data_IF_811104327100
#
_entry.id   IF_811104327100
#
_cell.length_a   1.000
_cell.length_b   1.000
_cell.length_c   1.000
_cell.angle_alpha   90.00
_cell.angle_beta   90.00
_cell.angle_gamma   90.00
#
_symmetry.space_group_name_H-M   'P 1'
#
loop_
_entity.id
_entity.type
_entity.pdbx_description
1 polymer ?
#
# COMPACT_ATOMS: atom_id res chain seq x y z
N UNK A 1 -14.56 -5.87 -1.91
CA UNK A 1 -14.69 -4.79 -1.01
C UNK A 1 -13.12 -4.03 -0.84
N UNK A 2 -12.42 -5.04 -0.38
CA UNK A 2 -10.83 -4.33 -0.31
C UNK A 2 -10.39 -3.99 -1.70
N UNK A 3 -10.44 -4.35 -2.46
CA UNK A 3 -9.35 -3.72 -3.93
C UNK A 3 -10.04 -2.46 -4.49
N UNK A 4 -11.55 -1.98 -4.20
CA UNK A 4 -12.18 -0.78 -3.98
C UNK A 4 -11.66 0.32 -3.10
N UNK A 5 -11.28 -0.37 -2.27
CA UNK A 5 -11.15 0.92 -0.61
C UNK A 5 -9.58 1.60 -1.06
N UNK A 6 -8.60 0.51 -2.03
CA UNK A 6 -7.33 0.49 -1.90
C UNK A 6 -7.30 1.09 -3.25
N UNK A 7 -7.98 0.97 -4.41
CA UNK A 7 -7.86 1.41 -5.78
C UNK A 7 -7.22 2.94 -5.68
N UNK A 8 -8.65 3.01 -5.51
CA UNK A 8 -8.46 4.99 -5.62
C UNK A 8 -7.23 6.06 -5.12
N UNK A 9 -7.12 5.66 -3.47
CA UNK A 9 -5.62 6.17 -2.92
C UNK A 9 -4.27 5.63 -3.88
N UNK A 10 -4.31 5.13 -4.59
CA UNK A 10 -3.23 3.88 -4.73
C UNK A 10 -2.94 4.72 -6.03
N UNK A 11 -4.02 4.69 -7.00
CA UNK A 11 -3.88 5.47 -8.33
C UNK A 11 -3.48 6.84 -8.25
N UNK A 12 -4.36 7.06 -7.35
CA UNK A 12 -4.01 8.65 -7.36
C UNK A 12 -2.37 9.21 -7.10
N UNK A 13 -1.89 8.52 -5.84
CA UNK A 13 -0.23 8.80 -5.52
C UNK A 13 0.35 8.23 -6.91
N UNK A 14 0.06 6.81 -8.02
CA UNK A 14 0.64 6.68 -8.55
C UNK A 14 0.78 7.32 -9.77
N UNK A 15 -0.40 8.18 -10.49
CA UNK A 15 -0.34 8.94 -11.33
C UNK A 15 0.49 9.99 -10.85
N UNK A 16 0.28 10.63 -9.84
CA UNK A 16 1.01 11.79 -9.11
C UNK A 16 2.44 11.70 -9.41
N UNK A 17 3.53 10.47 -9.09
CA UNK A 17 4.12 9.90 -8.78
C UNK A 17 4.61 10.03 -10.13
N UNK A 18 3.96 9.60 -11.32
CA UNK A 18 4.84 9.35 -12.81
C UNK A 18 4.63 10.71 -13.37
N UNK A 19 3.77 11.78 -12.70
CA UNK A 19 3.61 13.23 -12.84
C UNK A 19 4.91 14.33 -12.40
N UNK A 20 5.38 13.58 -11.14
CA UNK A 20 6.27 14.66 -10.66
C UNK A 20 7.83 14.69 -10.63
N UNK A 21 8.01 13.99 -12.16
CA UNK A 21 9.15 14.19 -12.83
C UNK A 21 9.61 15.74 -13.33
N UNK A 22 10.53 15.93 -12.60
CA UNK A 22 11.16 17.42 -12.98
C UNK A 22 11.69 17.76 -14.62
N UNK A 23 10.87 18.46 -15.11
CA UNK A 23 11.19 19.10 -16.39
C UNK A 23 12.25 19.11 -16.94
N UNK A 24 13.30 19.81 -16.16
CA UNK A 24 14.56 19.93 -16.45
C UNK A 24 15.66 18.35 -16.40
N UNK A 25 15.46 17.42 -15.64
CA UNK A 25 15.86 16.06 -15.89
C UNK A 25 15.48 15.30 -17.42
N UNK A 26 14.26 15.71 -17.96
CA UNK A 26 13.43 15.43 -18.93
C UNK A 26 14.15 16.17 -20.08
N UNK A 27 14.38 17.39 -19.61
CA UNK A 27 15.28 18.05 -21.60
C UNK A 27 16.57 17.77 -21.46
N UNK A 28 17.21 17.51 -20.41
CA UNK A 28 18.46 16.84 -20.41
C UNK A 28 18.74 15.49 -21.26
N UNK A 29 18.17 14.65 -20.80
CA UNK A 29 17.85 13.49 -21.63
C UNK A 29 17.46 13.59 -23.23
N UNK A 30 16.36 14.54 -23.52
CA UNK A 30 16.06 14.90 -24.66
C UNK A 30 17.49 15.51 -25.63
N UNK A 31 18.46 15.90 -24.94
CA UNK A 31 19.43 16.72 -25.59
C UNK A 31 20.42 16.06 -25.84
N UNK A 32 20.02 14.18 -25.21
CA UNK A 32 21.27 13.19 -25.47
C UNK A 32 20.35 12.04 -26.62
N UNK A 33 19.34 12.94 -26.84
CA UNK A 33 18.43 11.78 -27.94
C UNK A 33 17.51 10.52 -27.26
N UNK A 34 17.21 10.27 -26.10
CA UNK A 34 17.41 9.48 -25.50
C UNK A 34 15.72 9.04 -25.85
N UNK A 35 15.22 7.84 -26.21
CA UNK A 35 14.15 7.38 -26.57
C UNK A 35 13.25 7.69 -25.31
N UNK A 36 11.62 7.61 -26.12
CA UNK A 36 11.05 7.67 -24.71
C UNK A 36 10.32 6.97 -24.00
N UNK A 37 11.00 5.25 -24.30
CA UNK A 37 10.97 4.59 -23.61
C UNK A 37 12.19 4.40 -22.35
N UNK A 38 13.02 5.14 -23.07
CA UNK A 38 14.31 5.10 -21.84
C UNK A 38 13.97 6.47 -20.59
N UNK A 39 13.37 7.19 -21.26
CA UNK A 39 13.10 8.20 -20.14
C UNK A 39 11.66 8.00 -19.36
N UNK A 40 11.09 6.95 -19.50
CA UNK A 40 9.97 6.06 -19.30
C UNK A 40 10.75 5.49 -17.71
N UNK A 41 11.53 4.33 -18.41
CA UNK A 41 12.42 3.13 -17.89
C UNK A 41 13.38 3.98 -16.03
N UNK A 42 13.85 5.12 -16.68
CA UNK A 42 15.38 5.35 -16.16
C UNK A 42 14.79 6.31 -15.42
N UNK A 43 13.82 6.84 -15.91
CA UNK A 43 12.94 8.85 -15.02
C UNK A 43 11.87 8.78 -14.42
N UNK A 44 11.01 8.46 -15.05
CA UNK A 44 9.57 8.13 -14.38
C UNK A 44 9.30 7.25 -13.73
N UNK A 45 9.60 6.18 -13.85
CA UNK A 45 9.71 5.08 -12.82
C UNK A 45 10.15 5.32 -11.24
N UNK A 46 11.33 4.87 -11.36
CA UNK A 46 12.46 5.72 -10.46
C UNK A 46 11.88 7.03 -9.66
N UNK A 47 11.30 7.60 -10.16
CA UNK A 47 10.72 9.02 -9.61
C UNK A 47 9.53 9.56 -9.03
N UNK A 48 8.78 8.00 -9.69
CA UNK A 48 7.85 7.47 -8.99
C UNK A 48 7.75 6.49 -7.67
N UNK A 49 8.68 5.85 -7.50
CA UNK A 49 9.01 5.05 -6.78
C UNK A 49 8.52 5.39 -5.60
N UNK A 50 9.16 6.66 -5.16
CA UNK A 50 8.79 6.77 -3.24
C UNK A 50 7.07 7.46 -3.48
N UNK A 51 6.64 8.00 -4.06
CA UNK A 51 4.89 8.00 -4.31
C UNK A 51 4.09 6.44 -4.23
N UNK A 52 4.57 5.69 -5.22
CA UNK A 52 4.05 3.81 -5.14
C UNK A 52 4.62 3.51 -3.69
N UNK A 53 5.78 3.96 -3.06
CA UNK A 53 5.78 3.30 -1.73
C UNK A 53 4.61 4.09 -0.52
N UNK A 54 4.63 5.48 -0.77
CA UNK A 54 3.77 6.09 0.11
C UNK A 54 2.22 5.29 0.11
N UNK A 55 1.90 5.05 -1.13
CA UNK A 55 0.58 4.52 -1.70
C UNK A 55 0.22 2.86 -0.95
N UNK A 56 1.39 2.49 -1.01
CA UNK A 56 1.40 1.62 -0.23
C UNK A 56 0.93 1.24 0.80
N UNK A 57 1.79 2.22 1.68
CA UNK A 57 1.83 2.37 2.87
C UNK A 57 0.67 2.77 3.88
N UNK A 58 -0.04 3.52 3.01
CA UNK A 58 -1.48 3.99 3.17
C UNK A 58 -2.94 2.65 2.55
N UNK A 59 -2.50 2.27 1.91
CA UNK A 59 -3.66 1.12 1.05
C UNK A 59 -3.81 -0.66 1.58
N UNK A 60 -2.09 -0.51 2.16
CA UNK A 60 -2.00 -2.16 3.28
C UNK A 60 -2.77 -1.71 4.61
N UNK A 61 -2.91 -0.83 5.33
CA UNK A 61 -3.98 -0.93 6.26
C UNK A 61 -4.95 -1.08 6.29
N UNK A 62 -5.51 -0.09 4.79
CA UNK A 62 -6.68 0.03 5.04
C UNK A 62 -7.08 -1.27 4.23
N UNK A 63 -6.54 -2.40 3.45
CA UNK A 63 -6.66 -3.74 2.87
C UNK A 63 -7.06 -4.69 3.70
N UNK A 64 -6.57 -4.10 4.97
CA UNK A 64 -6.69 -5.28 6.50
C UNK A 64 -7.97 -4.84 7.07
N UNK A 65 -8.39 -3.84 7.06
CA UNK A 65 -9.98 -3.25 7.33
C UNK A 65 -10.90 -3.72 6.91
N UNK A 66 -10.51 -3.46 5.02
CA UNK A 66 -11.67 -4.06 4.50
C UNK A 66 -11.66 -5.38 4.11
N UNK A 67 -10.73 -6.34 4.61
CA UNK A 67 -10.58 -7.70 4.40
C UNK A 67 -11.59 -8.50 5.49
N UNK A 68 -11.19 -7.73 7.11
CA UNK A 68 -11.99 -7.63 8.23
C UNK A 68 -13.58 -7.73 7.49
N UNK A 69 -13.76 -6.49 7.51
CA UNK A 69 -15.23 -6.25 6.65
C UNK A 69 -15.60 -7.36 5.46
N UNK A 70 -15.23 -7.50 4.99
CA UNK A 70 -15.40 -8.53 3.92
C UNK A 70 -15.89 -9.78 4.52
N UNK A 71 -15.12 -10.65 5.78
CA UNK A 71 -14.82 -11.57 6.27
C UNK A 71 -16.44 -11.60 6.93
N UNK A 72 -16.62 -10.73 7.34
CA UNK A 72 -17.81 -10.06 8.15
C UNK A 72 -19.62 -10.63 6.99
N UNK A 73 -19.42 -10.07 6.40
CA UNK A 73 -20.36 -11.00 4.73
C UNK A 73 -21.11 -11.83 4.63
N UNK A 74 -20.02 -12.84 5.27
CA UNK A 74 -20.45 -14.38 4.96
C UNK A 74 -19.55 -15.12 4.26
N UNK A 75 -17.72 -14.92 4.80
CA UNK A 75 -16.55 -15.92 4.84
C UNK A 75 -16.67 -16.71 5.83
N UNK A 76 -16.69 -17.95 5.80
CA UNK A 76 -17.01 -19.59 6.41
C UNK A 76 -15.38 -19.35 7.30
N UNK A 77 -14.41 -18.78 7.20
CA UNK A 77 -13.55 -18.88 8.39
C UNK A 77 -12.55 -17.22 8.00
N UNK A 78 -12.11 -16.74 8.62
CA UNK A 78 -11.02 -15.74 8.44
C UNK A 78 -10.97 -14.87 10.43
N UNK A 79 -10.14 -14.36 10.25
CA UNK A 79 -10.03 -13.32 11.40
C UNK A 79 -10.66 -12.32 11.94
N UNK A 80 -11.46 -11.95 11.15
CA UNK A 80 -12.76 -11.26 10.80
C UNK A 80 -14.18 -11.99 11.30
N UNK A 81 -14.08 -13.17 10.94
CA UNK A 81 -15.57 -14.08 11.07
C UNK A 81 -15.08 -14.14 12.93
N UNK A 82 -13.80 -15.12 13.28
CA UNK A 82 -13.51 -15.25 14.52
C UNK A 82 -13.91 -13.75 15.66
N UNK A 83 -13.79 -12.79 15.31
CA UNK A 83 -14.02 -11.44 15.62
C UNK A 83 -15.54 -11.51 15.93
N UNK A 84 -15.94 -11.38 14.86
CA UNK A 84 -17.86 -11.49 14.74
C UNK A 84 -18.50 -12.62 15.76
N UNK A 85 -17.96 -13.96 15.56
CA UNK A 85 -17.89 -14.90 16.78
C UNK A 85 -17.87 -14.83 18.03
N UNK A 86 -16.79 -14.43 18.32
CA UNK A 86 -16.37 -13.92 19.74
C UNK A 86 -17.70 -12.46 20.20
N UNK A 87 -17.63 -11.38 19.46
CA UNK A 87 -18.51 -10.53 19.48
C UNK A 87 -20.08 -10.90 19.76
N UNK A 88 -20.76 -11.50 18.71
CA UNK A 88 -22.14 -12.54 19.13
C UNK A 88 -21.61 -13.19 20.52
N UNK A 89 -20.72 -13.95 21.18
CA UNK A 89 -21.08 -14.78 22.09
C UNK A 89 -20.95 -13.80 23.42
N UNK A 90 -20.50 -12.39 22.98
CA UNK A 90 -20.16 -11.41 24.46
C UNK A 90 -18.70 -11.99 24.75
N UNK A 91 -18.17 -12.55 24.33
CA UNK A 91 -16.38 -12.90 24.71
C UNK A 91 -15.72 -12.40 24.42
N UNK A 92 -15.47 -11.09 25.38
CA UNK A 92 -14.33 -9.72 25.04
C UNK A 92 -13.29 -10.27 25.18
N UNK A 93 -12.59 -10.93 26.19
CA UNK A 93 -11.16 -11.19 25.69
C UNK A 93 -10.96 -12.16 24.82
N UNK A 94 -11.77 -13.16 24.21
CA UNK A 94 -11.11 -13.54 22.32
C UNK A 94 -11.29 -12.19 21.36
N UNK A 95 -12.03 -11.52 21.63
CA UNK A 95 -12.22 -10.77 20.56
C UNK A 95 -10.97 -9.28 20.60
N UNK A 96 -10.88 -8.90 21.78
CA UNK A 96 -9.52 -8.71 22.23
C UNK A 96 -8.01 -9.16 21.47
N UNK A 97 -8.03 -10.12 22.13
CA UNK A 97 -7.31 -11.26 21.36
C UNK A 97 -7.22 -11.36 19.88
N UNK A 98 -8.02 -11.49 19.23
CA UNK A 98 -7.92 -11.06 17.99
C UNK A 98 -7.84 -9.84 17.47
N UNK A 99 -8.03 -8.76 18.38
CA UNK A 99 -7.56 -7.51 17.64
C UNK A 99 -6.49 -7.07 17.88
N UNK A 100 -5.79 -7.68 18.98
CA UNK A 100 -4.16 -7.54 19.06
C UNK A 100 -3.22 -7.86 18.06
N UNK A 101 -3.73 -9.55 17.72
CA UNK A 101 -3.32 -10.28 16.37
C UNK A 101 -2.94 -9.65 15.20
N UNK A 102 -4.36 -8.68 14.83
CA UNK A 102 -4.98 -7.97 13.55
C UNK A 102 -4.00 -6.56 13.60
N UNK A 103 -3.76 -6.54 14.64
CA UNK A 103 -3.10 -4.74 14.77
C UNK A 103 -1.61 -5.36 14.65
N UNK A 104 -1.03 -6.73 15.21
CA UNK A 104 0.32 -6.83 15.12
C UNK A 104 0.42 -7.54 13.45
N UNK A 105 -0.11 -7.90 13.01
CA UNK A 105 -0.17 -8.40 11.05
C UNK A 105 -0.18 -6.88 10.50
N UNK A 106 -1.25 -5.89 10.66
CA UNK A 106 -1.33 -4.56 10.08
C UNK A 106 0.29 -4.07 10.34
N UNK A 107 1.07 -3.55 11.91
CA UNK A 107 2.23 -3.43 11.88
C UNK A 107 3.23 -3.88 11.34
N UNK A 108 3.01 -5.21 11.19
CA UNK A 108 4.44 -5.95 10.39
C UNK A 108 4.44 -6.05 8.94
N UNK A 109 3.27 -5.49 8.76
CA UNK A 109 2.86 -5.58 6.99
C UNK A 109 3.70 -4.32 6.51
N UNK A 110 2.78 -3.19 7.59
CA UNK A 110 3.26 -1.86 7.35
C UNK A 110 5.25 -1.73 7.00
N UNK A 111 5.38 -2.30 8.16
CA UNK A 111 7.01 -2.33 8.89
C UNK A 111 7.77 -2.82 7.18
N UNK A 112 7.31 -4.07 6.87
CA UNK A 112 7.91 -4.57 5.69
C UNK A 112 7.84 -3.40 4.40
N UNK A 113 6.79 -2.87 4.43
CA UNK A 113 6.72 -1.81 3.49
C UNK A 113 7.82 -0.88 3.62
N UNK A 114 7.81 -0.82 4.38
CA UNK A 114 8.74 0.38 5.17
C UNK A 114 10.01 0.41 4.77
N UNK A 115 10.54 -1.11 5.37
CA UNK A 115 11.42 -1.98 4.83
C UNK A 115 11.91 -2.23 3.26
N UNK A 116 11.28 -1.90 2.82
CA UNK A 116 11.27 -2.86 1.36
C UNK A 116 11.57 -1.18 0.63
N UNK A 117 10.72 0.06 0.91
CA UNK A 117 11.12 1.00 0.50
C UNK A 117 12.56 1.87 0.90
N UNK A 118 13.17 1.23 1.94
CA UNK A 118 14.61 1.76 2.44
C UNK A 118 15.40 1.06 1.76
N UNK A 119 15.19 -0.12 1.32
CA UNK A 119 16.13 -0.83 0.07
C UNK A 119 15.85 -0.23 -1.60
N UNK A 120 14.63 -0.26 -1.89
CA UNK A 120 14.80 0.27 -3.25
C UNK A 120 14.62 1.41 -3.34
N UNK A 121 14.19 2.27 -2.28
CA UNK A 121 14.62 4.30 -2.43
C UNK A 121 15.67 4.60 -1.63
N UNK A 122 16.91 3.97 -2.14
CA UNK A 122 17.79 4.23 -1.50
C UNK A 122 18.83 5.87 -1.69
N UNK A 123 18.48 6.08 -2.70
CA UNK A 123 18.67 7.53 -3.12
C UNK A 123 18.10 8.95 -2.72
N UNK A 124 16.53 8.59 -2.32
CA UNK A 124 15.84 9.95 -2.18
C UNK A 124 16.48 9.46 0.11
N UNK A 125 16.98 11.05 -0.11
CA UNK A 125 17.50 11.47 1.37
C UNK A 125 17.22 12.76 1.17
#
# INVERSE_FOLDING_TARGET
MTALLTFFPVLVNVLSGLQSTPLPLVETLRSWDASRAEIFWHVRVPNAAPYIFAALKVAGPLSLIGAVVAEWTGASGGLGRTMWLAYTNLNLPYLFAAVFILAAAGMTFYGAIVAAEKRVVFWVK
#
